data_IF_378363513396
#
_entry.id   IF_378363513396
#
_cell.length_a   1.000
_cell.length_b   1.000
_cell.length_c   1.000
_cell.angle_alpha   90.00
_cell.angle_beta   90.00
_cell.angle_gamma   90.00
#
_symmetry.space_group_name_H-M   'P 1'
#
loop_
_entity.id
_entity.type
_entity.pdbx_description
1 polymer ?
#
# COMPACT_ATOMS: atom_id res chain seq x y z
N UNK A 1 -19.65 2.33 -25.93
CA UNK A 1 -20.66 1.00 -24.71
C UNK A 1 -19.36 0.04 -24.90
N UNK A 2 -18.24 0.30 -23.53
CA UNK A 2 -17.19 -0.25 -23.28
C UNK A 2 -17.03 -0.71 -21.68
N UNK A 3 -18.48 -1.65 -21.15
CA UNK A 3 -18.38 -2.60 -20.35
C UNK A 3 -18.26 -3.98 -20.03
N UNK A 4 -17.48 -4.40 -19.14
CA UNK A 4 -16.99 -6.16 -19.55
C UNK A 4 -15.49 -6.34 -19.92
N UNK A 5 -14.93 -6.03 -19.21
CA UNK A 5 -13.68 -7.30 -19.12
C UNK A 5 -13.75 -7.25 -17.74
N UNK A 6 -14.87 -7.86 -16.87
CA UNK A 6 -14.76 -8.51 -15.79
C UNK A 6 -13.96 -9.47 -15.82
N UNK A 7 -13.01 -9.88 -15.49
CA UNK A 7 -11.67 -10.49 -15.11
C UNK A 7 -12.22 -10.14 -13.46
N UNK A 8 -13.43 -10.85 -12.41
CA UNK A 8 -13.20 -10.51 -11.37
C UNK A 8 -11.53 -10.80 -10.28
N UNK A 9 -10.90 -10.51 -11.07
CA UNK A 9 -9.90 -10.21 -10.25
C UNK A 9 -9.80 -9.12 -8.78
N UNK A 10 -10.65 -9.66 -7.95
CA UNK A 10 -10.24 -8.60 -6.71
C UNK A 10 -9.47 -7.52 -6.39
N UNK A 11 -10.06 -6.26 -6.76
CA UNK A 11 -8.92 -5.34 -7.02
C UNK A 11 -7.97 -5.39 -5.93
N UNK A 12 -6.51 -5.30 -6.32
CA UNK A 12 -5.66 -5.33 -5.02
C UNK A 12 -6.19 -4.52 -3.79
N UNK A 13 -5.98 -4.40 -2.74
CA UNK A 13 -5.69 -3.36 -1.64
C UNK A 13 -5.13 -2.30 -1.95
N UNK A 14 -4.95 -1.24 -1.13
CA UNK A 14 -4.29 -0.45 -1.01
C UNK A 14 -2.75 -1.04 -0.34
N UNK A 15 -3.44 -1.41 0.46
CA UNK A 15 -2.12 -1.84 1.34
C UNK A 15 -1.33 -2.52 0.47
N UNK A 16 -1.50 -3.82 -0.11
CA UNK A 16 -1.05 -4.59 -1.24
C UNK A 16 -0.19 -3.70 -2.42
N UNK A 17 -0.60 -2.86 -2.76
CA UNK A 17 -0.30 -1.43 -3.86
C UNK A 17 1.19 -1.19 -2.98
N UNK A 18 0.80 -0.45 -2.14
CA UNK A 18 1.48 -0.03 -0.83
C UNK A 18 2.96 -1.13 -0.66
N UNK A 19 2.67 -2.25 -0.49
CA UNK A 19 3.74 -3.73 -0.33
C UNK A 19 4.69 -3.40 -1.45
N UNK A 20 4.33 -3.97 -2.53
CA UNK A 20 4.54 -3.74 -3.85
C UNK A 20 5.64 -2.65 -3.75
N UNK A 21 5.22 -0.83 -3.56
CA UNK A 21 6.13 0.13 -3.97
C UNK A 21 7.20 0.02 -2.57
N UNK A 22 6.65 -0.43 -1.07
CA UNK A 22 8.34 -0.75 -0.57
C UNK A 22 9.08 -2.17 -1.14
N UNK A 23 8.32 -2.58 -1.51
CA UNK A 23 9.40 -4.00 -1.62
C UNK A 23 10.10 -4.20 -2.99
N UNK A 24 9.48 -3.50 -3.79
CA UNK A 24 10.71 -3.19 -5.14
C UNK A 24 11.54 -2.10 -4.71
N UNK A 25 11.19 -1.06 -3.74
CA UNK A 25 12.23 0.23 -3.50
C UNK A 25 11.50 1.06 -5.01
N UNK A 26 10.35 1.07 -5.06
CA UNK A 26 9.73 1.88 -6.25
C UNK A 26 10.50 3.04 -6.03
N UNK A 27 10.53 4.29 -6.68
CA UNK A 27 11.08 5.89 -6.80
C UNK A 27 9.52 6.56 -6.05
N UNK A 28 9.30 7.66 -5.82
CA UNK A 28 7.86 8.33 -5.19
C UNK A 28 7.11 8.55 -6.56
N UNK A 29 7.41 8.88 -7.64
CA UNK A 29 7.10 9.65 -8.53
C UNK A 29 6.16 7.63 -8.92
N UNK A 30 6.93 7.14 -9.37
CA UNK A 30 6.21 5.70 -9.75
C UNK A 30 5.67 4.88 -8.94
N UNK A 31 5.65 5.25 -7.75
CA UNK A 31 5.13 4.73 -6.59
C UNK A 31 3.39 5.22 -6.43
N UNK A 32 3.69 6.39 -6.91
CA UNK A 32 2.55 7.65 -6.91
C UNK A 32 1.73 7.10 -8.08
N UNK A 33 2.22 7.04 -9.18
CA UNK A 33 1.75 6.20 -10.61
C UNK A 33 0.68 5.10 -10.69
N UNK A 34 1.57 3.92 -9.63
CA UNK A 34 0.88 2.97 -8.99
C UNK A 34 -0.45 2.68 -8.31
N UNK A 35 -0.19 3.60 -7.60
CA UNK A 35 -1.93 3.80 -6.93
C UNK A 35 -2.32 4.39 -7.32
N UNK A 36 -2.60 5.16 -8.28
CA UNK A 36 -3.44 5.86 -9.32
C UNK A 36 -4.00 5.12 -10.14
N UNK A 37 -3.09 4.31 -10.45
CA UNK A 37 -3.39 3.25 -12.15
C UNK A 37 -4.06 1.39 -11.37
N UNK A 38 -3.89 1.47 -9.70
CA UNK A 38 -5.07 0.72 -9.13
C UNK A 38 -5.74 1.43 -8.46
N UNK A 39 -6.75 2.73 -8.93
CA UNK A 39 -7.51 3.34 -9.01
C UNK A 39 -7.67 3.92 -7.46
N UNK A 40 -6.55 4.04 -6.59
CA UNK A 40 -6.56 4.77 -5.33
C UNK A 40 -5.93 5.85 -5.60
N UNK A 41 -6.45 6.73 -4.26
CA UNK A 41 -5.69 8.31 -4.08
C UNK A 41 -5.66 8.09 -2.57
N UNK A 42 -4.21 8.78 -2.46
CA UNK A 42 -3.84 8.86 -0.81
C UNK A 42 -4.86 10.37 -0.36
N UNK A 43 -5.55 10.27 0.36
CA UNK A 43 -6.32 11.18 0.98
C UNK A 43 -5.14 11.68 2.33
N UNK A 44 -5.03 12.87 2.30
CA UNK A 44 -4.39 13.97 3.45
C UNK A 44 -4.80 13.76 5.06
N UNK A 45 -6.44 13.19 4.59
CA UNK A 45 -7.22 13.66 6.21
C UNK A 45 -6.99 12.56 6.78
N UNK A 46 -7.00 10.94 5.89
CA UNK A 46 -6.54 9.81 6.46
C UNK A 46 -4.99 9.74 7.03
N UNK A 47 -5.01 9.33 8.26
CA UNK A 47 -3.89 9.24 8.92
C UNK A 47 -3.01 8.03 8.65
N UNK A 48 -3.97 6.82 8.25
CA UNK A 48 -3.27 5.61 7.28
C UNK A 48 -3.02 5.87 6.14
N UNK A 49 -3.45 6.89 5.17
CA UNK A 49 -2.81 7.05 4.11
C UNK A 49 -1.95 8.06 3.94
N UNK A 50 -1.51 9.30 5.07
CA UNK A 50 -0.19 9.82 5.42
C UNK A 50 0.97 8.74 5.81
N UNK A 51 0.33 7.96 6.43
CA UNK A 51 1.58 6.73 6.84
C UNK A 51 2.35 5.72 5.74
N UNK A 52 0.98 5.38 4.43
CA UNK A 52 1.24 5.01 3.17
C UNK A 52 2.06 6.14 2.49
N UNK A 53 2.29 7.08 2.26
CA UNK A 53 2.54 8.12 1.17
C UNK A 53 4.01 8.11 2.25
N UNK A 54 4.30 8.85 3.53
CA UNK A 54 5.79 8.68 4.10
C UNK A 54 6.44 6.66 3.34
N UNK A 55 5.69 6.12 3.50
CA UNK A 55 6.34 4.83 3.07
C UNK A 55 6.74 4.87 1.37
N UNK A 56 6.32 5.09 0.59
CA UNK A 56 6.56 5.40 -0.62
C UNK A 56 7.63 6.27 -1.25
N UNK A 57 7.59 7.10 -0.08
CA UNK A 57 8.77 8.77 -0.02
C UNK A 57 10.38 8.21 0.33
N UNK A 58 10.07 6.86 1.33
CA UNK A 58 11.02 6.90 1.71
C UNK A 58 11.14 5.26 1.66
N UNK A 59 10.65 4.55 0.76
CA UNK A 59 10.47 3.05 -0.24
C UNK A 59 12.27 2.73 -0.03
N UNK A 60 13.12 3.11 -0.52
CA UNK A 60 14.66 2.61 -0.50
C UNK A 60 15.33 2.45 0.85
N UNK A 61 14.74 3.13 1.86
CA UNK A 61 15.30 2.98 3.04
C UNK A 61 14.21 2.23 3.83
N UNK A 62 13.09 1.58 3.70
CA UNK A 62 12.64 0.87 4.79
C UNK A 62 12.12 -0.50 4.11
N UNK A 63 12.21 -1.36 4.93
CA UNK A 63 11.57 -2.86 4.82
C UNK A 63 10.17 -2.90 4.92
N UNK A 64 9.36 -3.60 3.92
CA UNK A 64 7.87 -3.79 4.97
C UNK A 64 7.49 -4.65 6.56
N UNK A 65 8.88 -5.17 7.00
CA UNK A 65 9.05 -5.41 8.74
C UNK A 65 8.79 -4.38 9.16
N UNK A 66 9.34 -3.23 8.89
CA UNK A 66 9.98 -1.84 9.20
C UNK A 66 8.31 -1.24 9.46
N UNK A 67 7.68 -1.33 8.45
CA UNK A 67 6.43 -0.32 8.18
C UNK A 67 4.95 -1.32 8.89
N UNK A 68 5.37 -2.38 8.98
CA UNK A 68 4.39 -3.10 9.45
C UNK A 68 4.75 -3.10 11.16
N UNK A 69 5.69 -2.48 11.63
CA UNK A 69 6.14 -1.81 12.89
C UNK A 69 5.65 -1.18 13.29
N UNK A 70 5.78 -0.29 12.89
CA UNK A 70 5.49 1.26 12.31
C UNK A 70 3.77 1.63 12.24
N UNK A 71 2.94 1.24 11.75
CA UNK A 71 1.69 0.69 11.81
C UNK A 71 0.95 0.29 13.16
N UNK A 72 1.75 -0.68 13.53
CA UNK A 72 1.27 -1.87 15.06
C UNK A 72 1.53 -0.57 15.81
N UNK A 73 2.78 -0.24 16.08
CA UNK A 73 3.00 1.08 17.26
C UNK A 73 2.26 2.62 16.90
N UNK A 74 1.07 2.51 16.15
CA UNK A 74 0.19 3.54 15.65
C UNK A 74 -0.72 3.09 15.80
N UNK A 75 -1.24 2.04 16.37
CA UNK A 75 -2.39 1.22 16.19
C UNK A 75 -3.44 0.45 15.45
N UNK A 76 -2.72 0.33 14.11
CA UNK A 76 -3.22 -0.17 13.03
C UNK A 76 -2.97 -2.04 13.36
N UNK A 77 -3.93 -2.64 13.71
CA UNK A 77 -3.38 -4.01 13.33
C UNK A 77 -4.84 -4.98 12.42
N UNK A 78 -5.51 -4.28 11.94
CA UNK A 78 -6.29 -5.13 10.76
C UNK A 78 -6.17 -5.60 9.64
N UNK A 79 -6.55 -6.78 9.38
CA UNK A 79 -6.08 -7.60 7.66
C UNK A 79 -6.86 -6.07 7.09
N UNK A 80 -5.57 -6.21 6.42
CA UNK A 80 -6.08 -4.92 5.30
C UNK A 80 -5.10 -3.75 5.54
N UNK A 81 -4.53 -3.62 6.73
CA UNK A 81 -4.01 -2.06 7.35
C UNK A 81 -2.28 -2.31 6.85
N UNK A 82 -1.79 -3.68 7.59
CA UNK A 82 -0.74 -3.77 7.58
C UNK A 82 -0.84 -4.50 5.76
N UNK A 83 1.13 -3.84 5.67
CA UNK A 83 2.06 -4.53 4.16
C UNK A 83 1.86 -5.81 4.19
N UNK A 84 1.77 -6.35 3.17
CA UNK A 84 1.27 -8.01 3.02
C UNK A 84 0.86 -8.59 3.92
N UNK A 85 0.15 -10.09 3.20
CA UNK A 85 -0.27 -10.89 5.00
C UNK A 85 0.96 -11.77 4.84
N UNK A 86 1.39 -11.76 6.33
CA UNK A 86 2.02 -12.46 7.29
C UNK A 86 0.59 -13.47 7.90
N UNK A 87 0.07 -14.02 7.68
CA UNK A 87 -0.35 -15.46 8.36
C UNK A 87 0.15 -16.53 7.62
N UNK A 88 1.23 -17.23 7.58
CA UNK A 88 1.47 -19.14 7.95
C UNK A 88 1.46 -18.69 9.39
N UNK A 89 0.54 -19.37 10.19
CA UNK A 89 0.62 -19.97 11.34
C UNK A 89 1.70 -21.37 10.95
#
# INVERSE_FOLDING_TARGET
>A
MYYRLQNEAEQPKLSTIVSLCVGFSLDTLTGYHLIALAGYTLLPRNTLHRIYAYFIENSQSLTISECNKFLEDMGFHKQGELLGSQQRK
#
